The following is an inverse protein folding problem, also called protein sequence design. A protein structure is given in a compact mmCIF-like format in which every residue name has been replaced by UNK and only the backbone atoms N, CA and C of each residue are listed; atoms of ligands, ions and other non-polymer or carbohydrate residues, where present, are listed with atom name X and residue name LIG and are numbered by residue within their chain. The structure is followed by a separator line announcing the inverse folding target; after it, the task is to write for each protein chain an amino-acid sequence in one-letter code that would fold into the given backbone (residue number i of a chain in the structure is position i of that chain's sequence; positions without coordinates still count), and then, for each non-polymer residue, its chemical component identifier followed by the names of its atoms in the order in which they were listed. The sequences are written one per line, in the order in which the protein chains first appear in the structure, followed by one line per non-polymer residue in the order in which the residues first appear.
data_IF_873215542537
#
_entry.id   IF_873215542537
#
_cell.length_a   1.000
_cell.length_b   1.000
_cell.length_c   1.000
_cell.angle_alpha   90.00
_cell.angle_beta   90.00
_cell.angle_gamma   90.00
#
_symmetry.space_group_name_H-M   'P 1'
#
loop_
_entity.id
_entity.type
_entity.pdbx_description
1 polymer ?
#
# COMPACT_ATOMS: atom_id res chain seq x y z
N UNK A 1 18.12 9.47 1.04
CA UNK A 1 17.08 9.20 1.75
C UNK A 1 17.82 7.58 1.61
N UNK A 2 16.98 6.69 2.82
CA UNK A 2 17.72 5.75 3.15
C UNK A 2 16.38 4.58 2.83
N UNK A 3 16.38 3.52 2.35
CA UNK A 3 15.73 2.53 1.81
C UNK A 3 15.30 1.12 3.11
N UNK A 4 15.08 0.37 3.73
CA UNK A 4 14.73 -0.59 4.52
C UNK A 4 14.12 -1.18 4.82
N UNK A 5 13.72 -2.32 4.86
CA UNK A 5 12.54 -3.64 5.00
C UNK A 5 12.07 -2.95 5.92
N UNK A 6 11.01 -2.96 6.19
CA UNK A 6 9.72 -2.67 7.22
C UNK A 6 9.77 -3.54 8.40
N UNK A 7 9.45 -3.43 9.17
CA UNK A 7 9.31 -4.25 10.22
C UNK A 7 8.01 -3.81 11.49
N UNK A 8 7.10 -4.87 10.88
CA UNK A 8 5.43 -4.50 11.41
C UNK A 8 5.46 -4.22 12.98
N UNK A 9 6.36 -4.86 13.88
CA UNK A 9 6.18 -4.52 15.18
C UNK A 9 6.75 -3.29 15.48
N UNK A 10 7.55 -3.09 14.93
CA UNK A 10 8.18 -1.38 15.15
C UNK A 10 7.41 -0.38 14.43
N UNK A 11 7.11 -0.96 13.02
CA UNK A 11 6.94 0.32 12.22
C UNK A 11 4.93 0.61 12.29
N UNK A 12 4.36 -0.19 12.95
CA UNK A 12 2.61 -0.23 12.59
C UNK A 12 1.86 0.84 13.49
N UNK A 13 2.50 1.26 14.27
CA UNK A 13 1.85 2.79 14.59
C UNK A 13 1.97 4.08 13.86
N UNK A 14 3.44 3.82 13.21
CA UNK A 14 3.36 5.09 11.96
C UNK A 14 2.84 4.83 10.85
N UNK A 15 2.57 3.57 10.54
CA UNK A 15 1.71 3.56 9.49
C UNK A 15 0.22 3.67 9.84
N UNK A 16 -0.64 3.45 10.91
CA UNK A 16 -1.70 3.92 11.73
C UNK A 16 -1.65 5.36 11.75
N UNK A 17 -0.97 6.03 12.09
CA UNK A 17 -0.64 7.59 11.99
C UNK A 17 -0.73 7.85 10.69
N UNK A 18 -0.29 7.43 9.73
CA UNK A 18 -0.42 7.69 8.13
C UNK A 18 -2.16 7.07 7.23
N UNK A 19 -2.58 5.98 7.61
CA UNK A 19 -4.21 6.09 7.31
C UNK A 19 -4.65 6.76 7.65
N UNK A 20 -4.55 7.18 9.23
CA UNK A 20 -5.53 8.24 9.92
C UNK A 20 -5.05 9.71 9.03
N UNK A 21 -4.63 9.98 8.66
CA UNK A 21 -3.78 11.41 8.02
C UNK A 21 -4.47 11.05 6.62
N UNK A 22 -4.71 9.98 5.96
CA UNK A 22 -5.52 10.25 4.42
C UNK A 22 -6.99 9.42 4.78
N UNK A 23 -7.60 9.61 5.77
CA UNK A 23 -9.18 8.19 6.20
C UNK A 23 -8.99 6.98 5.18
N UNK A 24 -7.91 6.54 5.39
CA UNK A 24 -7.88 5.33 4.71
C UNK A 24 -8.28 3.69 5.30
N UNK A 25 -8.72 4.22 6.90
CA UNK A 25 -8.67 2.60 7.78
C UNK A 25 -7.81 2.62 8.46
N UNK A 26 -7.16 1.54 9.08
CA UNK A 26 -6.55 0.37 9.90
C UNK A 26 -6.33 -1.00 9.38
N UNK A 27 -5.82 -1.35 8.48
CA UNK A 27 -5.40 -2.81 8.40
C UNK A 27 -4.73 -3.61 9.75
N UNK A 28 -5.49 -4.42 10.13
CA UNK A 28 -4.85 -5.10 11.31
C UNK A 28 -3.46 -5.63 11.24
N UNK A 29 -2.81 -5.37 12.51
CA UNK A 29 -1.40 -5.93 12.26
C UNK A 29 -1.60 -7.34 11.95
N UNK A 30 -1.46 -8.16 12.35
CA UNK A 30 -1.43 -9.42 12.00
C UNK A 30 -2.19 -9.73 10.42
N UNK A 31 -2.75 -8.55 10.40
CA UNK A 31 -3.21 -8.56 8.27
C UNK A 31 -1.67 -8.40 7.19
N UNK A 32 -0.92 -7.45 8.19
CA UNK A 32 -0.10 -7.05 7.30
C UNK A 32 1.02 -7.90 6.71
N UNK A 33 1.30 -8.14 5.59
CA UNK A 33 2.62 -8.82 5.26
C UNK A 33 4.11 -8.43 5.99
N UNK A 34 4.54 -9.65 6.14
CA UNK A 34 6.28 -9.44 6.39
C UNK A 34 7.14 -8.71 5.76
N UNK A 35 6.26 -8.96 4.28
CA UNK A 35 7.78 -8.26 3.47
C UNK A 35 6.73 -6.94 3.30
N UNK A 36 7.67 -5.66 3.47
CA UNK A 36 7.55 -4.44 2.82
C UNK A 36 8.47 -3.56 2.88
N UNK A 37 8.60 -2.39 2.00
CA UNK A 37 9.38 -1.02 1.97
C UNK A 37 9.17 -0.36 3.24
N UNK A 38 10.04 0.86 4.01
CA UNK A 38 10.07 1.65 4.76
C UNK A 38 11.28 2.77 3.73
N UNK A 39 10.73 3.98 3.42
CA UNK A 39 11.82 5.03 3.02
C UNK A 39 12.22 6.07 3.60
N UNK A 40 13.16 6.31 4.17
CA UNK A 40 13.34 6.95 5.18
C UNK A 40 13.97 8.42 4.65
N UNK A 41 13.69 9.76 4.87
CA UNK A 41 14.72 11.13 4.96
C UNK A 41 15.10 11.57 5.96
N UNK A 42 16.53 11.46 6.39
CA UNK A 42 17.02 11.77 7.48
C UNK A 42 16.97 11.23 8.54
N UNK A 43 16.98 9.80 8.48
CA UNK A 43 16.11 9.44 9.35
C UNK A 43 14.87 9.29 10.02
N UNK A 44 14.03 9.44 9.31
CA UNK A 44 12.73 10.01 9.24
C UNK A 44 11.77 9.24 8.28
N UNK A 45 11.14 8.36 8.60
CA UNK A 45 10.04 7.43 8.20
C UNK A 45 9.12 8.37 7.38
N UNK A 46 8.62 8.25 6.07
CA UNK A 46 7.95 9.26 4.90
C UNK A 46 7.10 8.53 3.96
N UNK A 47 7.23 7.05 3.53
CA UNK A 47 6.90 6.40 2.74
C UNK A 47 7.18 4.77 3.16
N UNK A 48 5.74 4.51 2.92
CA UNK A 48 6.27 2.49 3.09
C UNK A 48 5.20 1.65 1.92
N UNK A 49 5.33 0.20 2.07
CA UNK A 49 4.41 -0.40 1.35
C UNK A 49 4.51 -1.86 1.49
N UNK A 50 3.60 -2.73 1.34
CA UNK A 50 3.58 -3.94 1.31
C UNK A 50 3.58 -4.54 0.06
N UNK A 51 4.46 -6.05 0.97
CA UNK A 51 4.52 -7.15 -0.70
C UNK A 51 3.74 -8.30 -0.22
N UNK A 52 2.90 -9.29 -0.16
CA UNK A 52 2.43 -10.63 0.17
C UNK A 52 3.25 -11.63 -1.18
N UNK A 53 3.48 -12.52 -0.96
CA UNK A 53 3.80 -13.46 -1.73
C UNK A 53 3.18 -14.51 -1.37
N UNK A 54 2.42 -15.12 -2.57
CA UNK A 54 1.02 -16.11 -2.35
C UNK A 54 2.59 -17.23 -2.24
N UNK A 55 2.19 -18.20 -1.24
CA UNK A 55 2.74 -19.35 -1.10
C UNK A 55 2.47 -20.82 -2.18
N UNK A 56 3.43 -21.02 -2.37
CA UNK A 56 3.80 -22.39 -3.58
C UNK A 56 3.51 -21.36 -4.76
N UNK A 57 3.54 -20.28 -5.41
CA UNK A 57 3.26 -19.58 -6.01
C UNK A 57 4.51 -19.00 -6.54
N UNK A 58 4.61 -18.10 -7.84
CA UNK A 58 5.15 -16.82 -8.45
C UNK A 58 4.43 -16.10 -8.12
N UNK A 59 3.37 -15.58 -7.39
CA UNK A 59 2.73 -14.72 -7.66
C UNK A 59 2.75 -13.45 -6.37
N UNK A 60 2.73 -11.92 -7.19
CA UNK A 60 2.71 -11.31 -5.64
C UNK A 60 1.75 -10.10 -5.48
N UNK A 61 1.16 -9.73 -4.70
CA UNK A 61 0.60 -8.33 -4.52
C UNK A 61 0.96 -7.21 -3.01
N UNK A 62 1.40 -6.39 -4.38
CA UNK A 62 1.71 -4.89 -3.74
C UNK A 62 0.63 -4.11 -3.50
N UNK A 63 0.62 -3.82 -1.85
CA UNK A 63 -0.73 -3.33 -0.96
C UNK A 63 -0.01 -2.31 0.07
N UNK A 64 -0.85 -1.49 0.66
CA UNK A 64 -0.72 -0.97 1.96
C UNK A 64 0.88 0.42 1.35
N UNK A 65 0.02 1.05 0.14
CA UNK A 65 1.33 1.98 -0.34
C UNK A 65 0.31 3.84 0.33
N UNK A 66 1.33 4.06 1.33
CA UNK A 66 1.02 5.13 2.06
C UNK A 66 2.13 6.05 2.25
N UNK A 67 1.72 7.23 2.00
CA UNK A 67 2.96 8.51 2.31
C UNK A 67 2.96 9.91 3.43
N UNK A 68 3.42 9.64 4.24
CA UNK A 68 2.98 10.93 5.16
C UNK A 68 2.53 12.22 4.79
N UNK A 69 1.64 12.55 4.93
CA UNK A 69 1.06 13.72 4.70
C UNK A 69 1.24 15.06 4.68
N UNK A 70 2.16 14.95 5.57
CA UNK A 70 3.07 16.04 6.43
C UNK A 70 4.42 16.16 5.49
N UNK A 71 4.66 15.62 5.23
CA UNK A 71 6.39 15.27 4.29
C UNK A 71 5.97 16.03 3.69
N UNK A 72 7.18 17.09 2.66
CA UNK A 72 7.76 17.36 1.98
C UNK A 72 7.31 16.99 0.51
N UNK A 73 6.72 17.52 -0.34
CA UNK A 73 6.23 16.99 -1.10
C UNK A 73 7.23 16.76 -2.21
N UNK A 74 8.29 17.24 -2.47
CA UNK A 74 9.48 16.80 -3.30
C UNK A 74 9.83 15.46 -3.17
N UNK A 75 10.04 15.00 -1.49
CA UNK A 75 10.56 13.84 -0.90
C UNK A 75 9.63 12.86 -1.07
N UNK A 76 8.26 13.26 -0.71
CA UNK A 76 7.22 12.07 -0.91
C UNK A 76 6.66 12.10 -2.09
N UNK A 77 7.16 12.44 -3.10
CA UNK A 77 6.92 12.08 -4.83
C UNK A 77 7.77 11.05 -4.91
N UNK A 78 9.73 11.58 -4.48
CA UNK A 78 10.70 10.33 -4.81
C UNK A 78 10.33 9.28 -3.87
N UNK A 79 10.02 9.46 -2.56
CA UNK A 79 9.95 8.60 -1.68
C UNK A 79 9.45 7.11 -2.16
N UNK A 80 8.13 7.81 -2.52
CA UNK A 80 7.23 6.87 -3.09
C UNK A 80 7.61 5.99 -4.71
N UNK A 81 8.48 6.81 -5.33
CA UNK A 81 8.72 6.60 -6.60
C UNK A 81 9.83 5.00 -6.06
N UNK A 82 10.58 5.15 -4.70
CA UNK A 82 11.51 4.39 -4.75
C UNK A 82 11.42 3.17 -3.46
N UNK A 83 9.96 3.67 -3.25
CA UNK A 83 9.09 2.09 -2.78
C UNK A 83 8.75 1.52 -3.43
N UNK A 84 8.05 2.16 -4.21
CA UNK A 84 7.43 0.99 -5.33
C UNK A 84 8.51 0.51 -6.46
N UNK A 85 9.65 0.80 -6.63
CA UNK A 85 10.74 -0.13 -7.07
C UNK A 85 11.10 -0.83 -6.40
N UNK A 86 11.91 -0.54 -5.31
CA UNK A 86 12.53 -1.59 -4.31
C UNK A 86 11.15 -2.62 -3.86
N UNK A 87 9.92 -2.71 -3.86
CA UNK A 87 9.08 -3.59 -3.77
C UNK A 87 9.48 -4.28 -4.91
N UNK A 88 9.09 -3.57 -6.33
CA UNK A 88 8.91 -5.01 -7.26
C UNK A 88 10.48 -5.40 -6.95
N UNK A 89 11.69 -4.83 -7.01
CA UNK A 89 13.27 -5.98 -6.40
C UNK A 89 12.68 -6.61 -5.79
N UNK A 90 12.42 -6.28 -4.36
CA UNK A 90 12.15 -7.33 -3.26
C UNK A 90 11.19 -8.76 -3.64
N UNK A 91 10.43 -8.20 -4.81
CA UNK A 91 9.08 -9.32 -5.60
C UNK A 91 9.84 -9.99 -6.18
N UNK A 92 10.87 -9.58 -7.09
CA UNK A 92 11.95 -10.67 -8.08
C UNK A 92 12.41 -11.71 -7.18
N UNK A 93 13.10 -11.18 -5.91
CA UNK A 93 14.11 -11.65 -5.25
C UNK A 93 13.64 -12.94 -4.78
N UNK A 94 11.92 -12.89 -4.34
CA UNK A 94 11.41 -13.29 -3.44
C UNK A 94 10.76 -15.03 -4.55
N UNK A 95 11.29 -14.52 -5.90
CA UNK A 95 10.59 -15.45 -6.58
C UNK A 95 9.24 -15.35 -7.74
N UNK A 96 8.96 -14.13 -7.30
CA UNK A 96 7.38 -13.54 -8.57
C UNK A 96 7.91 -13.33 -9.39
N UNK A 97 6.63 -14.13 -10.80
CA UNK A 97 7.18 -13.48 -11.87
C UNK A 97 6.04 -12.53 -12.51
N UNK A 98 4.78 -12.41 -11.18
CA UNK A 98 3.88 -11.38 -11.25
C UNK A 98 3.58 -10.79 -10.03
N UNK A 99 3.44 -9.51 -10.33
CA UNK A 99 3.14 -8.54 -9.50
C UNK A 99 1.70 -8.22 -9.79
N UNK A 100 0.68 -7.50 -8.80
CA UNK A 100 -0.73 -7.19 -9.03
C UNK A 100 -0.65 -6.60 -7.69
N UNK A 101 -1.94 -5.67 -8.06
CA UNK A 101 -2.11 -4.10 -7.38
C UNK A 101 -3.42 -3.89 -7.24
N UNK A 102 -4.26 -3.42 -6.66
CA UNK A 102 -5.58 -2.59 -7.11
C UNK A 102 -5.05 -1.26 -6.22
N UNK A 103 -5.64 -0.52 -7.25
CA UNK A 103 -5.92 1.50 -5.91
C UNK A 103 -6.56 1.94 -7.09
N UNK A 104 -7.60 3.00 -6.55
CA UNK A 104 -8.28 4.37 -6.69
C UNK A 104 -8.46 5.02 -6.80
N UNK A 105 -6.72 5.59 -6.76
CA UNK A 105 -5.74 6.37 -6.75
C UNK A 105 -5.32 6.89 -8.22
N UNK A 106 -6.13 7.78 -9.25
CA UNK A 106 -5.65 8.39 -10.33
C UNK A 106 -3.98 8.74 -10.28
N UNK A 107 -3.79 9.26 -9.38
CA UNK A 107 -2.18 9.50 -9.19
C UNK A 107 -1.02 8.36 -9.43
N UNK A 108 -1.67 7.52 -8.53
CA UNK A 108 -0.99 5.73 -8.36
C UNK A 108 -1.10 5.18 -10.03
N UNK A 109 -2.37 5.28 -10.77
CA UNK A 109 -1.86 4.73 -11.82
C UNK A 109 -1.44 4.92 -13.25
N UNK A 110 -1.27 7.10 -12.97
CA UNK A 110 -0.44 7.32 -14.04
C UNK A 110 0.82 6.62 -13.61
N UNK A 111 1.29 6.66 -12.19
CA UNK A 111 3.25 6.45 -12.18
C UNK A 111 3.45 5.22 -12.33
N UNK A 112 1.96 3.93 -11.77
CA UNK A 112 2.58 2.31 -12.38
C UNK A 112 2.68 2.07 -13.84
N UNK A 113 1.59 3.12 -14.66
CA UNK A 113 2.21 2.55 -16.01
C UNK A 113 3.70 4.07 -16.86
N UNK A 114 3.31 4.84 -15.92
CA UNK A 114 4.28 5.38 -16.77
C UNK A 114 5.65 5.39 -16.09
N UNK A 115 6.09 4.88 -15.45
CA UNK A 115 7.32 4.69 -14.42
C UNK A 115 8.12 3.57 -13.61
N UNK A 116 7.00 2.65 -13.83
CA UNK A 116 7.08 1.22 -12.99
C UNK A 116 7.05 0.35 -13.93
N UNK A 117 6.43 0.41 -15.05
CA UNK A 117 6.14 -0.79 -16.39
C UNK A 117 5.39 -1.88 -16.00
N UNK A 118 3.98 -1.29 -15.19
CA UNK A 118 2.55 -1.94 -14.97
C UNK A 118 2.07 -1.66 -15.69
N UNK A 119 0.82 -2.74 -16.13
CA UNK A 119 -0.33 -2.49 -17.28
C UNK A 119 -1.48 -2.50 -16.55
N UNK A 120 -2.39 -1.78 -17.13
CA UNK A 120 -3.74 -1.48 -16.66
C UNK A 120 -4.37 -2.54 -17.31
N UNK A 121 -4.79 -3.33 -16.77
CA UNK A 121 -5.44 -4.34 -16.65
C UNK A 121 -7.34 -4.52 -17.04
N UNK A 122 -7.63 -3.76 -15.65
CA UNK A 122 -8.83 -3.50 -15.65
C UNK A 122 -9.44 -2.22 -14.65
N UNK A 123 -10.25 -1.47 -15.25
CA UNK A 123 -10.32 0.13 -14.82
C UNK A 123 -12.14 0.05 -14.34
N UNK A 124 -12.83 -1.12 -14.04
CA UNK A 124 -13.92 -1.23 -13.48
C UNK A 124 -13.91 -2.39 -12.34
N UNK A 125 -13.50 -2.45 -11.73
CA UNK A 125 -13.08 -3.64 -10.62
C UNK A 125 -13.42 -3.48 -9.46
N UNK A 126 -14.48 -4.09 -8.85
CA UNK A 126 -15.17 -4.07 -7.36
C UNK A 126 -14.48 -5.22 -6.27
N UNK A 127 -14.30 -4.53 -5.41
CA UNK A 127 -13.55 -5.00 -4.35
C UNK A 127 -14.47 -5.83 -3.24
N UNK A 128 -14.38 -6.58 -3.15
CA UNK A 128 -15.16 -7.68 -1.98
C UNK A 128 -14.82 -8.23 -0.75
N UNK A 129 -14.82 -7.99 0.36
CA UNK A 129 -14.06 -8.52 1.75
C UNK A 129 -14.86 -9.33 2.36
N UNK A 130 -14.81 -10.10 3.57
CA UNK A 130 -15.55 -10.55 4.07
C UNK A 130 -14.40 -10.80 5.46
N UNK A 131 -14.76 -10.72 6.80
CA UNK A 131 -14.63 -10.33 8.17
C UNK A 131 -14.87 -11.51 8.44
N UNK A 132 -14.60 -12.39 9.28
CA UNK A 132 -14.58 -13.61 9.84
C UNK A 132 -14.78 -13.41 11.42
N UNK A 133 -14.06 -12.45 12.04
CA UNK A 133 -14.16 -11.91 13.44
C UNK A 133 -14.86 -10.66 13.55
N UNK A 134 -15.44 -9.53 12.45
CA UNK A 134 -16.19 -8.83 12.35
C UNK A 134 -15.81 -7.95 13.41
N UNK A 135 -14.71 -7.48 13.89
CA UNK A 135 -13.97 -6.29 14.10
C UNK A 135 -12.92 -5.83 13.18
N UNK A 136 -12.78 -5.77 12.34
CA UNK A 136 -11.86 -4.55 11.04
C UNK A 136 -12.85 -3.21 10.82
N UNK A 137 -11.22 -2.42 10.57
CA UNK A 137 -12.09 -1.22 10.03
C UNK A 137 -12.02 -0.98 8.47
N UNK A 138 -13.69 -1.64 8.34
CA UNK A 138 -13.89 -1.61 6.53
C UNK A 138 -13.50 -0.34 5.63
N UNK A 139 -13.41 0.79 6.62
CA UNK A 139 -13.01 1.82 5.72
C UNK A 139 -12.14 2.00 4.87
N UNK A 140 -10.82 1.14 4.93
CA UNK A 140 -9.60 1.35 3.88
C UNK A 140 -9.98 0.63 2.64
N UNK A 141 -11.11 -0.59 2.93
CA UNK A 141 -11.76 -0.99 1.28
C UNK A 141 -12.74 -0.40 0.75
N UNK A 142 -13.39 0.57 1.42
CA UNK A 142 -14.58 1.38 1.31
C UNK A 142 -14.37 2.47 0.16
N UNK A 143 -15.03 1.92 -1.06
CA UNK A 143 -15.35 2.94 -1.84
C UNK A 143 -15.86 4.51 -1.02
N UNK A 144 -15.22 5.60 -0.85
CA UNK A 144 -16.26 7.27 -0.33
C UNK A 144 -16.96 7.13 -0.18
N UNK A 145 -17.40 7.22 -1.98
CA UNK A 145 -19.36 7.75 -2.43
C UNK A 145 -20.03 6.63 -1.75
N UNK A 146 -19.59 4.88 -2.02
CA UNK A 146 -20.61 3.98 -1.65
C UNK A 146 -20.99 4.21 -0.01
N UNK A 147 -20.10 4.74 0.66
CA UNK A 147 -19.89 4.61 2.12
C UNK A 147 -20.92 5.58 2.43
N UNK A 148 -21.13 7.01 1.59
CA UNK A 148 -21.48 8.06 1.99
C UNK A 148 -23.22 7.81 1.51
N UNK A 149 -23.13 7.28 0.54
CA UNK A 149 -24.75 6.72 0.22
C UNK A 149 -25.13 5.85 1.05
N UNK A 150 -24.88 5.08 1.91
CA UNK A 150 -24.82 4.14 2.82
C UNK A 150 -25.65 5.13 4.07
N UNK A 151 -25.30 6.28 4.90
CA UNK A 151 -24.93 7.24 5.72
C UNK A 151 -26.09 7.67 5.34
N UNK A 152 -26.60 8.14 4.08
CA UNK A 152 -27.53 9.27 3.52
C UNK A 152 -28.89 8.59 3.73
N UNK A 153 -29.45 7.09 4.42
CA UNK A 153 -30.39 6.50 4.67
C UNK A 153 -30.59 6.42 6.26
#
# INVERSE_FOLDING_TARGET
MNIRKWDVDKDYEILVKWWDQWDFGRVPKDCLPPLGIMVEYDNVPICAGGLYVCDGTCFGFMEWIVVDKDANMRQAHKALGLCIDNIMDLAKKEGCRLVYTVTGETALHKRYTKYHGMELKENNTKTFLRDFYNDYDHACFTDHDLYNERMKV
#
